data_IF_568210241668
#
_entry.id   IF_568210241668
#
_cell.length_a   1.000
_cell.length_b   1.000
_cell.length_c   1.000
_cell.angle_alpha   90.00
_cell.angle_beta   90.00
_cell.angle_gamma   90.00
#
_symmetry.space_group_name_H-M   'P 1'
#
loop_
_entity.id
_entity.type
_entity.pdbx_description
1 polymer ?
#
# COMPACT_ATOMS: atom_id res chain seq x y z
N UNK A 1 13.85 5.24 -3.93
CA UNK A 1 13.92 3.99 -3.78
C UNK A 1 13.85 3.12 -2.41
N UNK A 2 13.14 2.05 -2.54
CA UNK A 2 13.64 0.67 -1.04
C UNK A 2 14.89 0.08 -1.73
N UNK A 3 15.96 0.33 -0.95
CA UNK A 3 17.22 -0.26 -0.75
C UNK A 3 17.34 -0.99 0.20
N UNK A 4 16.62 -1.52 1.03
CA UNK A 4 16.81 -2.68 1.94
C UNK A 4 17.05 -3.81 1.81
N UNK A 5 18.33 -4.90 1.44
CA UNK A 5 18.15 -6.06 1.48
C UNK A 5 17.34 -7.26 1.45
N UNK A 6 16.65 -7.71 1.10
CA UNK A 6 15.98 -8.94 1.23
C UNK A 6 16.54 -9.94 1.78
N UNK A 7 15.99 -10.12 2.97
CA UNK A 7 17.17 -11.65 3.38
C UNK A 7 15.86 -12.33 4.55
N UNK A 8 15.10 -11.23 5.47
CA UNK A 8 14.16 -13.04 6.01
C UNK A 8 13.19 -12.83 5.01
N UNK A 9 12.47 -14.15 4.98
CA UNK A 9 11.48 -14.24 4.37
C UNK A 9 10.01 -14.43 4.72
N UNK A 10 9.99 -13.80 5.53
CA UNK A 10 8.77 -13.17 6.96
C UNK A 10 8.58 -12.11 6.89
N UNK A 11 9.59 -11.11 5.95
CA UNK A 11 9.27 -9.82 5.51
C UNK A 11 8.02 -9.45 4.86
N UNK A 12 6.96 -8.82 5.28
CA UNK A 12 6.12 -8.13 4.11
C UNK A 12 6.37 -7.21 3.15
N UNK A 13 7.40 -6.71 3.29
CA UNK A 13 8.35 -5.85 1.84
C UNK A 13 8.88 -6.19 1.12
N UNK A 14 9.32 -7.37 1.21
CA UNK A 14 10.49 -7.72 0.18
C UNK A 14 10.40 -7.92 -1.07
N UNK A 15 8.74 -7.60 -1.92
CA UNK A 15 8.59 -7.17 -2.92
C UNK A 15 8.64 -5.97 -3.62
N UNK A 16 9.29 -4.84 -2.64
CA UNK A 16 9.25 -3.64 -2.61
C UNK A 16 10.62 -3.18 -3.18
N UNK A 17 11.66 -4.16 -3.07
CA UNK A 17 13.32 -4.29 -2.98
C UNK A 17 14.12 -4.98 -4.47
N UNK A 18 15.09 -4.45 -4.56
CA UNK A 18 15.74 -5.08 -5.53
C UNK A 18 16.48 -6.46 -5.81
N UNK A 19 16.15 -7.24 -4.24
CA UNK A 19 16.49 -8.61 -4.11
C UNK A 19 17.68 -8.30 -2.76
N UNK A 20 18.58 -9.60 -2.89
CA UNK A 20 19.04 -9.81 -1.44
C UNK A 20 20.98 -9.76 -1.95
N UNK A 21 21.27 -9.07 -3.52
CA UNK A 21 22.53 -8.48 -3.39
C UNK A 21 22.93 -6.74 -3.26
N UNK A 22 23.75 -6.78 -2.76
CA UNK A 22 23.89 -5.01 -2.46
C UNK A 22 24.55 -4.44 -3.46
N UNK A 23 25.15 -4.85 -4.41
CA UNK A 23 25.78 -4.36 -5.23
C UNK A 23 24.62 -4.36 -6.24
N UNK A 24 23.76 -5.31 -6.73
CA UNK A 24 22.80 -4.93 -7.51
C UNK A 24 21.98 -3.78 -7.01
N UNK A 25 21.18 -3.78 -5.87
CA UNK A 25 20.50 -3.10 -5.40
C UNK A 25 20.89 -1.35 -5.29
N UNK A 26 22.68 -1.52 -5.00
CA UNK A 26 22.94 -0.46 -4.87
C UNK A 26 22.97 0.31 -6.51
N UNK A 27 23.41 -0.67 -7.34
CA UNK A 27 23.41 -0.08 -8.65
C UNK A 27 22.13 0.32 -9.56
N UNK A 28 21.34 -0.23 -9.20
CA UNK A 28 19.49 0.11 -9.40
C UNK A 28 19.07 1.49 -8.72
N UNK A 29 19.44 1.21 -7.58
CA UNK A 29 19.11 2.39 -6.30
C UNK A 29 20.19 3.83 -7.01
N UNK A 30 21.15 3.81 -7.58
CA UNK A 30 21.50 4.62 -8.34
C UNK A 30 21.05 5.45 -9.37
N UNK A 31 20.58 4.00 -10.19
CA UNK A 31 20.31 4.51 -11.59
C UNK A 31 18.59 4.95 -11.28
N UNK A 32 17.82 4.94 -10.55
CA UNK A 32 16.58 4.93 -9.72
C UNK A 32 16.49 6.63 -9.44
N UNK A 33 17.27 6.92 -8.57
CA UNK A 33 17.91 8.35 -7.65
C UNK A 33 18.21 9.35 -9.23
N UNK A 34 19.22 9.13 -10.39
CA UNK A 34 19.55 10.06 -11.18
C UNK A 34 18.30 9.83 -12.29
N UNK A 35 17.73 8.90 -12.59
CA UNK A 35 16.82 9.30 -13.44
C UNK A 35 15.14 9.95 -12.80
N UNK A 36 15.01 10.09 -11.33
CA UNK A 36 14.28 10.73 -10.63
C UNK A 36 14.72 12.16 -10.50
N UNK A 37 16.07 12.74 -10.32
CA UNK A 37 16.33 13.79 -9.57
C UNK A 37 16.89 14.51 -11.51
N UNK A 38 17.07 13.89 -12.12
CA UNK A 38 17.68 14.75 -13.29
C UNK A 38 19.32 14.79 -13.36
N UNK A 39 20.00 15.45 -14.27
CA UNK A 39 20.89 15.97 -14.61
C UNK A 39 21.45 17.11 -12.87
N UNK A 40 23.08 16.25 -12.64
CA UNK A 40 23.29 17.26 -11.24
C UNK A 40 23.63 18.50 -11.59
N UNK A 41 23.94 19.19 -13.02
CA UNK A 41 24.11 20.37 -13.17
C UNK A 41 23.04 21.18 -13.24
N UNK A 42 21.89 20.76 -13.45
CA UNK A 42 20.74 21.84 -13.68
C UNK A 42 20.12 22.29 -12.47
N UNK A 43 20.08 24.03 -13.05
CA UNK A 43 19.48 24.76 -11.71
C UNK A 43 18.40 24.15 -11.19
N UNK A 44 17.32 23.11 -11.64
CA UNK A 44 16.37 22.58 -10.72
C UNK A 44 16.59 21.33 -10.93
N UNK A 45 16.06 20.70 -9.95
CA UNK A 45 15.72 19.38 -9.78
C UNK A 45 14.50 18.92 -10.24
N UNK A 46 14.16 17.80 -11.02
CA UNK A 46 13.28 17.47 -11.73
C UNK A 46 12.18 16.83 -10.58
N UNK A 47 12.86 15.89 -9.72
CA UNK A 47 11.75 15.45 -9.06
C UNK A 47 13.29 15.28 -7.43
N UNK A 48 13.00 14.87 -6.36
CA UNK A 48 13.82 13.76 -5.26
C UNK A 48 13.77 13.00 -5.00
N UNK A 49 14.56 12.20 -4.85
CA UNK A 49 14.81 11.05 -4.13
C UNK A 49 14.87 10.67 -2.88
N UNK A 50 14.25 9.59 -2.37
CA UNK A 50 14.43 9.46 -0.86
C UNK A 50 15.08 7.92 -0.79
N UNK A 51 16.27 7.41 -0.50
CA UNK A 51 16.91 6.26 -0.22
C UNK A 51 16.35 5.34 1.14
N UNK A 52 15.09 4.85 1.23
CA UNK A 52 14.61 4.22 2.20
C UNK A 52 14.79 2.67 2.46
N UNK A 53 14.84 1.81 3.91
CA UNK A 53 14.19 2.55 4.81
C UNK A 53 15.53 2.48 5.47
N UNK A 54 15.79 3.43 6.21
CA UNK A 54 17.63 3.58 6.88
C UNK A 54 17.57 3.46 8.16
N UNK A 55 17.78 2.16 8.84
CA UNK A 55 18.63 0.82 8.51
C UNK A 55 17.97 -0.14 8.68
N UNK A 56 18.59 -1.49 8.13
CA UNK A 56 18.37 -2.57 9.16
C UNK A 56 16.84 -3.42 9.04
N UNK A 57 15.92 -2.80 8.09
CA UNK A 57 14.61 -2.43 7.84
C UNK A 57 14.11 -4.05 7.61
N UNK A 58 14.47 -5.20 7.71
CA UNK A 58 13.90 -6.45 6.61
C UNK A 58 13.91 -7.47 7.68
N UNK A 59 13.05 -7.31 9.32
CA UNK A 59 12.86 -7.98 9.98
C UNK A 59 11.30 -9.08 10.02
N UNK A 60 11.05 -9.73 10.31
CA UNK A 60 9.51 -10.37 10.57
C UNK A 60 8.44 -9.28 10.09
N UNK A 61 7.37 -9.63 9.79
CA UNK A 61 6.28 -8.22 9.19
C UNK A 61 5.48 -7.79 10.63
N UNK A 62 5.10 -9.02 11.55
CA UNK A 62 4.41 -8.61 12.70
C UNK A 62 5.15 -7.92 13.55
N UNK A 63 6.66 -7.33 13.78
CA UNK A 63 6.96 -6.54 14.63
C UNK A 63 7.41 -5.67 14.13
N UNK A 64 7.14 -5.27 12.92
CA UNK A 64 7.67 -4.07 12.07
C UNK A 64 7.82 -2.78 13.00
N UNK A 65 6.99 -2.59 13.94
CA UNK A 65 7.18 -1.29 14.43
C UNK A 65 7.83 -1.53 16.19
N UNK A 66 7.89 -2.68 16.55
CA UNK A 66 8.60 -3.35 17.35
C UNK A 66 9.92 -3.81 17.57
N UNK A 67 10.41 -3.98 16.53
CA UNK A 67 11.85 -4.75 16.40
C UNK A 67 12.89 -4.17 16.31
N UNK A 68 14.21 -4.76 17.23
CA UNK A 68 15.38 -4.03 17.66
C UNK A 68 16.03 -5.07 16.75
N UNK A 69 16.91 -4.05 15.52
CA UNK A 69 17.50 -5.01 14.80
C UNK A 69 19.33 -5.04 15.63
N UNK A 70 19.84 -6.57 15.73
CA UNK A 70 21.06 -6.25 15.97
C UNK A 70 21.84 -7.41 15.15
N UNK A 71 23.11 -6.39 14.80
CA UNK A 71 23.30 -7.10 13.56
C UNK A 71 25.10 -7.10 13.93
N UNK A 72 26.14 -8.07 12.96
CA UNK A 72 27.56 -7.93 13.60
C UNK A 72 28.39 -6.93 12.68
N UNK A 73 29.09 -6.51 12.78
CA UNK A 73 29.69 -5.33 11.94
C UNK A 73 29.94 -5.58 10.67
N UNK A 74 29.94 -7.16 10.46
CA UNK A 74 30.34 -7.70 9.10
C UNK A 74 29.15 -7.53 8.15
N UNK A 75 27.83 -8.06 8.90
CA UNK A 75 26.24 -8.08 8.03
C UNK A 75 26.31 -6.32 8.05
N UNK A 76 26.62 -5.83 8.41
CA UNK A 76 26.27 -4.23 8.64
C UNK A 76 26.84 -3.17 7.94
N UNK A 77 27.99 -3.65 7.64
CA UNK A 77 29.06 -2.78 6.49
C UNK A 77 29.15 -3.90 5.18
N UNK A 78 28.80 -4.82 4.98
CA UNK A 78 29.04 -5.50 3.58
C UNK A 78 27.73 -5.68 3.43
N UNK A 79 26.47 -5.82 3.76
CA UNK A 79 24.98 -6.05 3.61
C UNK A 79 24.15 -4.82 4.19
N UNK A 80 24.02 -4.66 4.46
CA UNK A 80 22.98 -3.69 5.12
C UNK A 80 22.72 -2.33 4.52
N UNK A 81 24.24 -1.26 4.90
CA UNK A 81 24.68 -0.31 4.75
C UNK A 81 25.09 0.16 2.89
N UNK A 82 25.42 -0.83 2.41
CA UNK A 82 26.24 -0.87 1.28
C UNK A 82 25.72 0.36 -0.21
N UNK A 83 24.21 -0.19 0.00
CA UNK A 83 23.19 0.49 -0.96
C UNK A 83 22.70 1.71 -0.69
N UNK A 84 23.06 2.12 0.87
CA UNK A 84 22.82 3.26 1.40
C UNK A 84 23.68 4.29 0.89
N UNK A 85 25.11 3.56 1.47
CA UNK A 85 25.94 3.97 1.06
C UNK A 85 26.56 4.49 -0.57
N UNK A 86 26.49 3.80 -1.83
CA UNK A 86 26.17 4.38 -2.57
C UNK A 86 25.44 5.37 -3.46
N UNK A 87 24.17 5.01 -2.67
CA UNK A 87 22.73 6.34 -3.23
C UNK A 87 23.57 7.44 -2.61
N UNK A 88 23.97 7.77 -1.55
CA UNK A 88 24.29 8.97 -0.51
C UNK A 88 26.11 9.05 -1.85
N UNK A 89 26.78 8.70 -1.84
CA UNK A 89 28.18 9.31 -2.14
C UNK A 89 28.19 9.03 -3.98
N UNK A 90 27.58 7.89 -4.76
CA UNK A 90 27.31 8.02 -5.78
C UNK A 90 25.91 8.17 -6.49
N UNK A 91 25.14 8.16 -6.04
CA UNK A 91 23.41 8.55 -6.52
C UNK A 91 23.21 10.16 -6.15
N UNK A 92 24.32 10.16 -4.95
CA UNK A 92 23.66 11.82 -4.67
C UNK A 92 22.01 12.01 -4.72
N UNK A 93 21.61 11.35 -3.98
CA UNK A 93 20.58 11.10 -3.58
C UNK A 93 19.87 12.41 -2.27
N UNK A 94 18.66 12.70 -2.58
CA UNK A 94 18.43 14.67 -1.62
C UNK A 94 17.41 14.04 -0.66
N UNK A 95 17.16 12.80 -0.50
CA UNK A 95 16.43 12.21 0.81
C UNK A 95 16.94 10.72 1.11
N UNK A 96 16.44 10.74 2.67
CA UNK A 96 16.99 9.08 3.43
C UNK A 96 15.82 9.27 4.25
N UNK A 97 14.95 8.29 4.35
CA UNK A 97 14.15 8.23 5.35
C UNK A 97 14.30 6.90 6.47
N UNK A 98 14.48 7.42 7.51
CA UNK A 98 14.57 6.29 8.66
C UNK A 98 13.41 5.29 9.04
N UNK A 99 13.86 4.32 9.13
CA UNK A 99 12.81 2.79 9.68
C UNK A 99 12.39 2.79 10.75
N UNK A 100 11.52 2.50 10.57
CA UNK A 100 10.30 1.96 12.14
C UNK A 100 10.68 1.35 13.08
N UNK A 101 12.18 0.46 12.77
CA UNK A 101 13.17 -0.40 13.94
C UNK A 101 13.76 0.45 14.67
N UNK A 102 14.25 0.17 16.10
CA UNK A 102 15.34 0.40 16.67
C UNK A 102 16.63 -0.33 15.84
N UNK A 103 17.84 0.42 16.37
CA UNK A 103 18.97 -0.17 16.11
C UNK A 103 19.97 -0.38 17.13
N UNK A 104 19.70 -1.64 17.72
CA UNK A 104 20.59 -1.42 18.83
C UNK A 104 19.89 -0.77 20.47
N UNK A 105 18.81 -1.04 20.31
CA UNK A 105 17.70 -0.11 21.65
C UNK A 105 17.65 1.35 21.56
N UNK A 106 17.60 1.79 20.04
CA UNK A 106 17.52 3.45 19.98
C UNK A 106 17.08 3.25 18.62
N UNK A 107 15.76 3.66 18.23
CA UNK A 107 14.96 4.24 17.03
C UNK A 107 15.60 4.44 16.01
N UNK A 108 15.76 3.99 15.14
CA UNK A 108 16.41 4.11 14.05
C UNK A 108 16.61 6.01 13.46
N UNK A 109 15.49 6.86 13.77
CA UNK A 109 14.86 8.20 13.26
C UNK A 109 15.87 9.44 14.43
N UNK A 110 16.16 8.50 15.43
CA UNK A 110 17.24 9.13 16.65
C UNK A 110 18.25 8.51 17.21
N UNK A 111 18.98 7.51 16.16
CA UNK A 111 19.93 6.40 16.15
C UNK A 111 21.39 7.49 16.52
N UNK A 112 21.97 7.56 17.31
CA UNK A 112 23.61 8.13 17.17
C UNK A 112 24.51 7.91 16.14
N UNK A 113 24.54 6.13 16.22
CA UNK A 113 25.69 5.85 15.28
C UNK A 113 25.00 5.69 13.80
N UNK A 114 23.89 5.50 13.56
CA UNK A 114 23.20 5.51 12.31
C UNK A 114 23.21 6.82 11.51
N UNK A 115 22.27 7.57 12.20
CA UNK A 115 21.87 8.69 11.89
C UNK A 115 23.40 9.97 11.49
N UNK A 116 24.37 10.22 12.79
CA UNK A 116 25.18 10.91 13.11
C UNK A 116 26.72 10.84 12.92
N UNK A 117 26.89 9.66 13.21
CA UNK A 117 28.32 8.95 13.24
C UNK A 117 28.21 8.72 11.83
N UNK A 118 27.57 7.51 11.06
CA UNK A 118 27.26 7.07 9.80
C UNK A 118 26.95 7.99 8.62
N UNK A 119 26.06 8.45 8.80
CA UNK A 119 25.29 9.42 7.40
C UNK A 119 25.83 10.56 7.35
N UNK A 120 25.75 11.59 8.90
CA UNK A 120 26.24 12.82 8.64
C UNK A 120 27.95 12.96 8.75
N UNK A 121 28.18 12.47 9.42
CA UNK A 121 29.97 12.00 9.70
C UNK A 121 30.82 12.08 8.95
N UNK A 122 30.00 10.44 8.74
CA UNK A 122 31.26 9.34 7.72
C UNK A 122 30.81 9.66 6.33
N UNK A 123 30.26 10.05 5.55
CA UNK A 123 29.82 9.82 4.76
C UNK A 123 29.54 11.33 3.88
N UNK A 124 28.65 12.22 4.66
CA UNK A 124 28.77 13.81 4.40
C UNK A 124 27.68 13.70 3.71
N UNK A 125 26.67 12.91 4.26
CA UNK A 125 25.37 13.48 3.80
C UNK A 125 24.54 14.86 4.32
N UNK A 126 24.43 15.81 3.11
CA UNK A 126 24.08 17.12 3.15
C UNK A 126 22.44 17.68 3.02
N UNK A 127 21.58 16.13 2.88
CA UNK A 127 20.31 16.27 2.80
C UNK A 127 19.30 15.99 3.58
N UNK A 128 17.95 16.56 3.43
CA UNK A 128 17.40 16.35 4.09
C UNK A 128 16.86 14.51 4.68
N UNK A 129 16.78 14.58 5.94
CA UNK A 129 15.88 13.29 6.68
C UNK A 129 14.69 13.24 7.00
N UNK A 130 13.60 12.21 6.07
CA UNK A 130 12.39 12.46 6.56
C UNK A 130 12.04 10.81 7.37
N UNK A 131 11.44 10.65 8.34
CA UNK A 131 10.62 9.98 9.13
C UNK A 131 9.76 8.58 8.29
N UNK A 132 10.06 7.51 8.27
CA UNK A 132 8.91 6.29 8.23
C UNK A 132 7.23 7.06 8.64
N UNK A 133 6.53 6.87 7.67
CA UNK A 133 4.95 7.27 8.56
C UNK A 133 4.76 6.89 10.03
N UNK A 134 4.59 7.95 11.36
CA UNK A 134 4.31 7.08 12.25
C UNK A 134 5.73 7.09 13.32
N UNK A 135 7.03 6.41 12.47
CA UNK A 135 8.48 6.16 13.24
C UNK A 135 8.62 7.07 14.32
N UNK A 136 8.18 8.18 14.01
CA UNK A 136 8.61 9.02 15.92
C UNK A 136 7.87 8.76 16.95
N UNK A 137 6.34 8.74 16.69
CA UNK A 137 5.47 8.01 16.98
C UNK A 137 5.46 6.85 17.89
N UNK A 138 6.38 5.88 17.46
CA UNK A 138 6.64 4.58 17.78
C UNK A 138 7.75 4.68 18.54
N UNK A 139 8.64 6.02 19.21
CA UNK A 139 9.47 6.06 19.89
C UNK A 139 9.18 5.67 21.40
N UNK A 140 8.19 6.67 21.80
CA UNK A 140 6.85 6.19 23.01
C UNK A 140 5.70 5.55 22.55
N UNK A 141 5.28 5.20 21.57
CA UNK A 141 4.43 4.27 21.89
C UNK A 141 4.75 2.58 21.79
N UNK A 142 5.20 2.15 21.05
CA UNK A 142 5.97 0.87 21.11
C UNK A 142 7.44 0.75 21.49
N UNK A 143 8.15 1.07 21.09
CA UNK A 143 9.78 1.16 21.83
C UNK A 143 9.81 1.42 22.91
N UNK A 144 9.36 2.03 23.90
CA UNK A 144 8.91 2.80 24.96
C UNK A 144 10.28 3.27 25.38
N UNK A 145 11.09 4.00 24.50
CA UNK A 145 12.42 4.51 24.97
C UNK A 145 11.96 6.00 25.33
N UNK A 146 11.28 6.71 24.97
CA UNK A 146 11.16 8.17 25.57
C UNK A 146 9.85 8.46 26.32
N UNK A 147 9.27 8.94 27.23
CA UNK A 147 8.29 9.13 27.74
C UNK A 147 6.64 9.92 26.59
N UNK A 148 7.28 11.03 25.85
CA UNK A 148 6.06 11.00 25.30
C UNK A 148 6.08 11.71 24.14
N UNK A 149 5.27 12.65 23.34
CA UNK A 149 5.52 13.22 21.70
C UNK A 149 6.56 14.46 21.69
N UNK A 150 6.76 14.87 22.87
CA UNK A 150 7.55 16.52 22.50
C UNK A 150 9.33 15.51 23.04
N UNK A 151 9.38 14.58 23.66
CA UNK A 151 10.50 14.34 23.88
C UNK A 151 11.34 13.08 23.02
N UNK A 152 10.14 12.82 21.99
CA UNK A 152 11.05 11.87 21.09
C UNK A 152 10.98 13.11 19.70
N UNK A 153 10.14 13.81 19.34
CA UNK A 153 10.05 14.74 18.50
C UNK A 153 11.60 15.95 18.48
N UNK A 154 12.20 15.68 19.68
CA UNK A 154 13.01 16.77 20.17
C UNK A 154 14.56 15.71 19.74
N UNK A 155 14.31 14.49 20.58
CA UNK A 155 15.50 13.69 20.30
C UNK A 155 15.84 13.36 18.85
N UNK A 156 14.27 12.97 17.73
CA UNK A 156 15.04 12.63 15.99
C UNK A 156 15.23 14.31 15.40
N UNK A 157 14.92 15.33 16.13
CA UNK A 157 15.37 16.40 14.87
C UNK A 157 16.91 16.35 15.81
N UNK A 158 17.39 16.21 16.79
CA UNK A 158 18.48 16.72 17.10
C UNK A 158 19.86 15.37 16.35
N UNK A 159 18.93 14.13 16.41
CA UNK A 159 19.56 13.43 15.46
C UNK A 159 19.10 13.05 14.02
N UNK A 160 19.16 14.55 13.61
CA UNK A 160 19.14 14.99 12.37
C UNK A 160 17.87 14.16 11.20
N UNK A 161 16.55 13.72 11.79
CA UNK A 161 15.39 13.89 11.33
C UNK A 161 14.67 15.10 11.34
N UNK A 162 14.56 15.53 9.63
CA UNK A 162 14.39 17.07 9.94
C UNK A 162 12.82 17.56 9.48
N UNK A 163 12.26 15.91 9.07
CA UNK A 163 10.78 16.16 8.92
C UNK A 163 10.34 14.74 9.00
N UNK A 164 9.04 14.59 9.90
CA UNK A 164 8.22 13.85 10.00
C UNK A 164 7.12 12.99 9.27
N UNK A 165 7.06 11.80 8.59
CA UNK A 165 5.63 11.35 8.44
C UNK A 165 4.81 10.80 9.11
N UNK A 166 3.87 11.22 9.14
CA UNK A 166 3.04 10.92 10.44
C UNK A 166 2.17 12.40 10.97
N UNK A 167 1.26 12.45 11.89
CA UNK A 167 0.20 12.76 12.34
C UNK A 167 0.16 14.05 13.44
N UNK A 168 1.64 13.21 14.12
CA UNK A 168 1.14 14.50 15.36
C UNK A 168 2.97 14.52 16.07
N UNK A 169 3.80 13.56 16.35
CA UNK A 169 4.65 13.86 16.98
C UNK A 169 5.12 15.58 17.08
N UNK A 170 5.74 15.74 15.42
CA UNK A 170 6.46 17.02 15.65
C UNK A 170 5.68 18.09 15.99
N UNK A 171 3.73 17.99 15.91
CA UNK A 171 3.23 18.99 16.35
C UNK A 171 3.36 19.32 18.05
N UNK A 172 4.14 18.64 18.75
CA UNK A 172 4.69 18.67 20.10
C UNK A 172 6.19 19.58 20.18
N UNK A 173 6.89 19.99 18.81
CA UNK A 173 8.20 20.52 18.85
C UNK A 173 7.84 21.75 19.69
N UNK A 174 6.79 22.65 19.56
CA UNK A 174 6.30 23.85 21.15
C UNK A 174 6.55 23.75 22.16
N UNK A 175 5.97 22.44 22.71
CA UNK A 175 6.11 22.20 23.68
C UNK A 175 7.49 21.50 24.56
N UNK A 176 8.11 20.91 23.04
CA UNK A 176 9.70 20.46 23.88
C UNK A 176 10.39 21.77 23.62
N UNK A 177 10.23 22.94 22.97
CA UNK A 177 11.07 23.97 23.13
C UNK A 177 10.96 24.76 24.60
N UNK A 178 9.53 24.35 24.78
CA UNK A 178 8.95 25.51 26.06
C UNK A 178 9.68 24.55 27.48
N UNK A 179 9.71 23.28 27.52
CA UNK A 179 10.30 22.68 28.28
C UNK A 179 11.92 22.15 28.08
N UNK A 180 12.67 23.00 27.42
CA UNK A 180 13.91 23.17 26.89
C UNK A 180 14.92 22.12 26.78
N UNK A 181 13.94 20.88 26.11
CA UNK A 181 14.20 19.58 25.26
C UNK A 181 15.04 20.01 23.65
N UNK A 182 14.79 21.48 23.42
CA UNK A 182 15.41 21.65 21.90
C UNK A 182 14.93 23.32 21.70
N UNK A 183 15.81 24.04 21.16
CA UNK A 183 15.84 25.22 21.16
C UNK A 183 15.54 25.27 19.90
N UNK A 184 14.17 26.69 19.45
CA UNK A 184 13.94 27.24 17.99
C UNK A 184 15.21 26.86 16.55
N UNK A 185 16.64 27.52 17.16
CA UNK A 185 17.74 27.11 16.23
C UNK A 185 18.11 26.22 15.91
N UNK A 186 17.71 25.01 16.91
CA UNK A 186 18.08 23.54 16.00
C UNK A 186 16.83 23.22 14.72
N UNK A 187 15.45 23.37 15.22
CA UNK A 187 14.74 23.08 14.49
C UNK A 187 15.00 24.16 13.34
N UNK A 188 15.27 25.60 12.48
CA UNK A 188 15.71 25.72 11.62
C UNK A 188 16.96 25.25 10.91
N UNK A 189 17.40 24.82 11.69
CA UNK A 189 18.42 23.88 10.95
C UNK A 189 17.55 22.96 10.28
N UNK A 190 16.42 22.46 10.39
CA UNK A 190 15.79 21.46 9.69
C UNK A 190 15.33 21.76 8.95
N UNK A 191 14.47 23.13 9.12
CA UNK A 191 13.55 23.78 8.25
C UNK A 191 14.37 24.24 7.25
N UNK A 192 16.12 24.65 7.19
CA UNK A 192 16.84 25.27 6.18
C UNK A 192 17.12 24.05 5.02
N UNK A 193 17.21 22.83 5.36
CA UNK A 193 17.59 21.96 4.58
C UNK A 193 16.16 21.44 3.92
N UNK A 194 14.95 21.90 4.64
CA UNK A 194 13.85 21.57 3.66
C UNK A 194 13.08 22.69 2.82
N UNK A 195 13.45 23.74 3.13
CA UNK A 195 13.38 24.88 2.27
C UNK A 195 14.56 24.72 0.86
N UNK A 196 15.84 24.47 0.99
CA UNK A 196 16.87 24.69 0.39
C UNK A 196 16.26 23.38 -1.00
N UNK A 197 16.02 22.18 -0.69
CA UNK A 197 15.55 21.63 -1.46
C UNK A 197 14.51 21.51 -2.08
N UNK A 198 13.77 23.00 -1.56
CA UNK A 198 12.05 23.17 -1.99
C UNK A 198 12.48 24.67 -3.48
N UNK A 199 13.88 25.20 -2.91
CA UNK A 199 14.29 26.19 -3.98
C UNK A 199 14.83 25.39 -5.24
N UNK A 200 15.38 24.31 -4.81
CA UNK A 200 15.77 23.59 -5.72
C UNK A 200 15.26 22.88 -6.84
N UNK A 201 13.93 22.53 -6.47
CA UNK A 201 12.58 22.51 -7.15
C UNK A 201 12.20 23.41 -7.86
N UNK A 202 12.23 24.40 -7.92
CA UNK A 202 11.67 26.10 -8.50
C UNK A 202 10.68 25.80 -7.70
N UNK A 203 9.67 25.85 -6.68
CA UNK A 203 8.80 26.30 -5.99
C UNK A 203 8.69 27.41 -5.97
N UNK A 204 9.49 28.26 -5.26
CA UNK A 204 9.12 29.73 -5.20
C UNK A 204 9.39 30.39 -6.79
N UNK A 205 10.05 29.87 -8.01
CA UNK A 205 10.31 30.30 -9.43
C UNK A 205 8.98 30.83 -9.80
N UNK A 206 8.53 31.51 -10.63
CA UNK A 206 7.85 31.55 -11.82
C UNK A 206 7.51 29.96 -12.77
N UNK A 207 6.39 29.59 -12.87
CA UNK A 207 6.38 28.32 -13.85
C UNK A 207 6.81 28.31 -15.22
N UNK A 208 7.02 29.37 -15.85
CA UNK A 208 8.02 29.90 -16.37
C UNK A 208 9.40 29.55 -17.10
N UNK A 209 9.84 29.68 -15.53
CA UNK A 209 11.57 29.44 -15.50
C UNK A 209 11.54 28.13 -15.07
N UNK A 210 10.52 27.00 -14.67
CA UNK A 210 10.56 25.72 -13.90
C UNK A 210 10.66 25.05 -15.11
N UNK A 211 11.24 24.09 -15.72
CA UNK A 211 11.14 23.26 -17.28
C UNK A 211 10.47 22.06 -16.92
N UNK A 212 10.08 22.20 -15.64
CA UNK A 212 8.93 21.07 -14.97
C UNK A 212 7.50 21.12 -14.39
N UNK A 213 7.48 22.69 -14.64
CA UNK A 213 6.20 22.91 -14.23
C UNK A 213 4.82 22.72 -14.85
N UNK A 214 5.46 22.69 -16.33
CA UNK A 214 4.59 23.11 -17.74
C UNK A 214 4.31 21.72 -18.42
N UNK A 215 4.72 20.41 -17.68
CA UNK A 215 4.32 19.04 -18.20
C UNK A 215 2.79 18.81 -18.21
N UNK A 216 2.49 18.37 -19.54
CA UNK A 216 0.92 18.32 -19.61
C UNK A 216 0.83 17.22 -18.88
N UNK A 217 -0.18 17.00 -19.03
CA UNK A 217 -1.31 15.69 -18.52
C UNK A 217 -1.19 14.65 -19.32
N UNK A 218 -1.19 14.88 -20.18
CA UNK A 218 -1.40 13.90 -21.64
C UNK A 218 0.08 13.31 -21.79
N UNK A 219 1.15 13.37 -20.83
CA UNK A 219 2.46 12.86 -21.15
C UNK A 219 2.11 11.54 -20.15
N UNK A 220 1.19 11.68 -19.02
CA UNK A 220 0.71 10.50 -18.43
C UNK A 220 -0.26 9.48 -18.94
N UNK A 221 0.66 8.20 -18.90
CA UNK A 221 0.72 6.85 -19.66
C UNK A 221 0.76 6.94 -21.45
N UNK A 222 1.25 8.10 -22.08
CA UNK A 222 1.48 8.06 -23.19
C UNK A 222 1.73 6.57 -24.13
N UNK A 223 1.64 6.31 -25.08
CA UNK A 223 2.49 5.42 -26.04
C UNK A 223 3.75 5.04 -25.51
N UNK A 224 4.71 5.95 -25.54
CA UNK A 224 5.96 5.95 -24.87
C UNK A 224 5.98 5.39 -23.88
N UNK A 225 5.65 5.88 -22.84
CA UNK A 225 5.29 5.46 -21.28
C UNK A 225 5.08 3.87 -21.24
N UNK A 226 4.26 3.87 -22.05
CA UNK A 226 3.55 2.57 -22.09
C UNK A 226 4.11 1.43 -22.68
N UNK A 227 4.83 1.57 -23.64
CA UNK A 227 5.81 0.56 -24.32
C UNK A 227 7.63 0.85 -23.59
N UNK A 228 7.61 1.41 -22.72
CA UNK A 228 8.58 1.67 -22.13
C UNK A 228 8.25 0.58 -20.87
N UNK A 229 7.06 0.76 -20.48
CA UNK A 229 6.95 0.01 -19.27
C UNK A 229 7.14 -1.78 -19.67
N UNK A 230 6.66 -2.15 -20.87
CA UNK A 230 6.01 -2.84 -21.67
C UNK A 230 8.29 -3.27 -21.97
N UNK A 231 8.56 -2.70 -21.73
CA UNK A 231 10.30 -3.52 -22.30
C UNK A 231 10.86 -3.49 -20.92
N UNK A 232 10.63 -2.48 -19.75
CA UNK A 232 10.88 -3.17 -18.66
C UNK A 232 10.57 -4.49 -17.78
N UNK A 233 9.29 -4.42 -18.18
CA UNK A 233 8.87 -5.85 -17.85
C UNK A 233 9.53 -7.28 -18.39
N UNK A 234 9.49 -7.25 -19.69
CA UNK A 234 10.16 -7.90 -20.33
C UNK A 234 11.60 -8.26 -20.11
N UNK A 235 12.31 -7.31 -19.84
CA UNK A 235 13.98 -7.25 -19.00
C UNK A 235 14.21 -7.75 -17.89
N UNK A 236 13.59 -7.71 -16.83
CA UNK A 236 13.50 -8.05 -15.82
C UNK A 236 12.61 -9.40 -15.70
N UNK A 237 12.18 -10.04 -16.20
CA UNK A 237 11.32 -11.99 -16.63
C UNK A 237 13.29 -12.21 -16.21
N UNK A 238 13.46 -13.38 -15.67
CA UNK A 238 14.62 -13.74 -15.87
C UNK A 238 14.06 -15.47 -16.25
N UNK A 239 14.54 -16.32 -16.69
CA UNK A 239 14.23 -18.10 -17.48
C UNK A 239 15.07 -18.76 -16.64
N UNK A 240 14.73 -19.31 -15.55
CA UNK A 240 15.15 -20.05 -14.18
C UNK A 240 15.39 -21.10 -14.98
N UNK A 241 14.76 -21.92 -15.97
CA UNK A 241 15.13 -23.04 -15.84
C UNK A 241 14.52 -23.60 -17.33
N UNK A 242 14.53 -23.87 -18.59
CA UNK A 242 14.24 -24.05 -19.61
C UNK A 242 14.37 -25.45 -20.61
N UNK A 243 14.21 -26.74 -19.63
CA UNK A 243 14.52 -28.05 -19.90
C UNK A 243 14.04 -28.79 -21.07
N UNK A 244 14.54 -29.23 -22.34
CA UNK A 244 14.45 -29.48 -23.45
C UNK A 244 14.10 -28.55 -24.64
N UNK A 245 14.55 -27.74 -24.03
CA UNK A 245 14.20 -26.23 -25.05
C UNK A 245 12.71 -26.02 -25.50
N UNK A 246 11.85 -25.98 -23.78
CA UNK A 246 10.22 -26.07 -23.87
C UNK A 246 9.66 -24.75 -24.15
N UNK A 247 10.34 -23.70 -24.22
CA UNK A 247 10.31 -22.23 -24.41
C UNK A 247 10.99 -21.40 -25.42
N UNK A 248 10.82 -21.13 -25.85
CA UNK A 248 9.37 -20.06 -26.33
C UNK A 248 8.00 -21.39 -26.81
N UNK A 249 6.91 -21.56 -26.32
CA UNK A 249 5.89 -22.41 -26.42
C UNK A 249 5.68 -22.01 -28.19
N UNK A 250 5.53 -22.91 -28.91
CA UNK A 250 5.17 -22.77 -30.26
C UNK A 250 3.88 -22.94 -30.75
N UNK A 251 2.91 -21.52 -30.53
CA UNK A 251 1.92 -21.35 -31.05
C UNK A 251 1.00 -22.70 -31.71
N UNK A 252 1.73 -22.35 -33.14
CA UNK A 252 1.63 -23.30 -34.43
C UNK A 252 1.33 -25.59 -33.85
N UNK A 253 1.79 -25.10 -32.86
CA UNK A 253 1.87 -26.62 -32.27
C UNK A 253 1.24 -27.48 -31.03
N UNK A 254 0.51 -26.15 -30.62
CA UNK A 254 -0.08 -26.39 -28.99
C UNK A 254 -1.44 -25.83 -29.54
N UNK A 255 -2.63 -26.81 -28.74
CA UNK A 255 -4.06 -26.56 -29.13
C UNK A 255 -4.55 -26.25 -27.78
N UNK A 256 -4.07 -26.59 -26.65
CA UNK A 256 -4.81 -26.06 -25.48
C UNK A 256 -3.87 -25.48 -24.26
N UNK A 257 -3.70 -24.18 -23.67
CA UNK A 257 -3.41 -24.15 -22.49
C UNK A 257 -4.09 -23.71 -21.34
N UNK A 258 -3.26 -24.28 -20.05
CA UNK A 258 -4.29 -24.42 -18.92
C UNK A 258 -3.08 -22.89 -18.16
N UNK A 259 -3.90 -21.88 -17.57
CA UNK A 259 -3.21 -20.96 -17.12
C UNK A 259 -3.81 -21.09 -15.62
N UNK A 260 -2.91 -21.56 -14.76
CA UNK A 260 -3.41 -21.87 -13.44
C UNK A 260 -2.48 -21.18 -11.93
N UNK A 261 -3.44 -20.28 -11.15
CA UNK A 261 -3.10 -19.95 -9.88
C UNK A 261 -3.76 -18.55 -9.73
N UNK A 262 -3.76 -18.81 -8.30
CA UNK A 262 -4.87 -17.20 -7.85
C UNK A 262 -4.29 -15.92 -8.54
N UNK A 263 -3.04 -15.83 -8.87
CA UNK A 263 -2.40 -14.63 -8.74
C UNK A 263 -3.04 -14.57 -11.13
N UNK A 264 -3.29 -14.99 -11.61
CA UNK A 264 -3.06 -15.49 -12.63
C UNK A 264 -3.64 -14.48 -13.72
N UNK A 265 -5.13 -13.96 -12.97
CA UNK A 265 -6.17 -13.36 -13.48
C UNK A 265 -6.53 -11.86 -11.92
N UNK A 266 -5.57 -12.05 -11.43
CA UNK A 266 -5.90 -10.83 -10.37
C UNK A 266 -5.41 -9.61 -10.65
N UNK A 267 -5.99 -8.68 -10.76
CA UNK A 267 -5.90 -6.89 -11.26
C UNK A 267 -5.05 -6.57 -10.25
N UNK A 268 -5.20 -6.58 -8.69
CA UNK A 268 -5.25 -6.10 -7.78
C UNK A 268 -3.70 -7.07 -7.04
N UNK A 269 -3.43 -7.90 -7.11
CA UNK A 269 -1.87 -8.01 -7.63
C UNK A 269 -0.78 -6.96 -7.88
N UNK A 270 -1.06 -7.02 -9.16
CA UNK A 270 -0.22 -6.34 -10.01
C UNK A 270 -0.13 -4.74 -9.79
N UNK A 271 -0.98 -4.03 -8.29
CA UNK A 271 -0.76 -2.81 -7.97
C UNK A 271 0.51 -2.67 -7.35
N UNK A 272 0.81 -3.58 -6.23
CA UNK A 272 1.44 -3.72 -5.56
C UNK A 272 1.00 -2.47 -4.28
N UNK A 273 2.47 -2.16 -3.97
CA UNK A 273 2.28 -0.77 -2.95
C UNK A 273 2.19 0.48 -3.76
N UNK A 274 1.78 1.63 -3.07
CA UNK A 274 2.00 3.04 -3.69
C UNK A 274 1.99 2.98 -5.46
N UNK A 275 0.40 2.51 -5.63
CA UNK A 275 0.52 2.59 -6.98
C UNK A 275 -0.67 4.04 -7.33
N UNK A 276 -0.67 3.98 -8.63
CA UNK A 276 -1.57 5.20 -9.12
C UNK A 276 -2.68 4.33 -9.54
N UNK A 277 -3.48 4.63 -10.03
CA UNK A 277 -4.79 3.70 -11.22
C UNK A 277 -4.49 3.93 -12.36
N UNK A 278 -4.08 2.70 -13.14
CA UNK A 278 -3.61 2.85 -14.57
C UNK A 278 -5.03 2.40 -15.14
N UNK A 279 -5.42 2.77 -16.13
CA UNK A 279 -6.18 2.93 -17.53
C UNK A 279 -6.41 1.59 -17.58
N UNK A 280 -5.46 0.91 -17.93
CA UNK A 280 -5.67 -0.60 -18.31
C UNK A 280 -4.40 -1.56 -17.08
N UNK A 281 -5.08 -2.65 -16.58
CA UNK A 281 -4.09 -3.56 -16.30
C UNK A 281 -4.43 -4.83 -16.58
N UNK A 282 -3.37 -5.27 -17.64
CA UNK A 282 -3.08 -6.54 -18.54
C UNK A 282 -2.65 -8.06 -17.42
N UNK A 283 -3.75 -8.80 -17.00
CA UNK A 283 -3.03 -10.19 -16.26
C UNK A 283 -2.51 -10.97 -16.97
N UNK A 284 -1.80 -11.98 -16.80
CA UNK A 284 -1.29 -12.94 -17.15
C UNK A 284 -1.90 -13.81 -17.68
N UNK A 285 -3.21 -14.03 -17.13
CA UNK A 285 -4.55 -14.90 -18.16
C UNK A 285 -4.80 -13.66 -19.42
N UNK A 286 -5.09 -12.50 -19.79
CA UNK A 286 -5.54 -11.56 -20.78
C UNK A 286 -4.17 -11.30 -21.53
N UNK A 287 -2.94 -11.63 -21.08
CA UNK A 287 -1.62 -11.46 -22.21
C UNK A 287 -1.34 -12.38 -22.92
N UNK A 288 -1.85 -13.78 -22.33
CA UNK A 288 -1.75 -15.17 -22.69
C UNK A 288 -2.47 -15.38 -24.14
N UNK A 289 -4.25 -14.93 -23.78
CA UNK A 289 -5.02 -15.19 -24.70
C UNK A 289 -4.93 -13.99 -25.97
N UNK A 290 -4.34 -12.33 -25.41
CA UNK A 290 -4.08 -11.97 -26.38
C UNK A 290 -2.99 -12.32 -27.80
N UNK A 291 -2.16 -13.04 -27.11
CA UNK A 291 -0.62 -13.62 -27.35
C UNK A 291 -0.83 -14.59 -28.90
N UNK A 292 -2.08 -15.85 -28.23
CA UNK A 292 -2.17 -16.56 -28.76
C UNK A 292 -3.65 -16.73 -29.85
N UNK A 293 -5.06 -15.68 -29.79
CA UNK A 293 -6.03 -15.04 -30.14
C UNK A 293 -6.83 -17.03 -29.86
N UNK A 294 -7.33 -16.75 -31.43
CA UNK A 294 -8.39 -17.52 -31.09
C UNK A 294 -7.99 -19.53 -31.99
N UNK A 295 -6.09 -19.14 -32.14
CA UNK A 295 -5.39 -20.72 -32.57
C UNK A 295 -5.33 -21.31 -31.76
N UNK A 296 -5.16 -21.12 -30.33
CA UNK A 296 -5.27 -21.93 -29.19
C UNK A 296 -6.49 -21.93 -27.81
N UNK A 297 -6.88 -22.98 -27.38
CA UNK A 297 -7.94 -22.47 -26.29
C UNK A 297 -6.87 -21.95 -25.45
N UNK A 298 -7.44 -21.76 -24.29
CA UNK A 298 -7.06 -20.99 -23.30
C UNK A 298 -7.70 -21.36 -22.07
N UNK A 299 -7.79 -22.39 -21.35
CA UNK A 299 -8.57 -22.24 -19.60
C UNK A 299 -7.62 -21.93 -18.73
N UNK A 300 -8.40 -21.42 -17.74
CA UNK A 300 -7.75 -20.61 -16.69
C UNK A 300 -9.11 -21.69 -15.22
N UNK A 301 -8.03 -22.02 -14.27
CA UNK A 301 -7.90 -22.15 -12.90
C UNK A 301 -7.33 -21.59 -11.95
N UNK A 302 -7.98 -20.76 -10.99
CA UNK A 302 -7.48 -20.55 -9.68
C UNK A 302 -6.72 -21.63 -8.96
N UNK A 303 -6.90 -22.90 -9.19
CA UNK A 303 -6.44 -24.15 -8.36
C UNK A 303 -6.31 -23.87 -6.64
N UNK A 304 -5.98 -22.48 -6.23
CA UNK A 304 -5.52 -22.75 -4.95
C UNK A 304 -5.79 -21.33 -3.75
N UNK A 305 -6.18 -21.14 -3.06
CA UNK A 305 -6.28 -19.53 -2.28
C UNK A 305 -4.82 -19.37 -2.07
N UNK A 306 -4.33 -17.67 -2.19
CA UNK A 306 -2.92 -17.48 -1.76
C UNK A 306 -2.59 -17.71 -0.08
N UNK A 307 -3.92 -18.13 1.00
CA UNK A 307 -3.75 -18.13 2.06
C UNK A 307 -4.52 -19.87 2.43
N UNK A 308 -3.57 -20.50 3.45
CA UNK A 308 -4.42 -22.22 3.74
C UNK A 308 -6.24 -21.81 4.61
N UNK A 309 -6.28 -20.62 5.10
CA UNK A 309 -6.52 -20.64 6.01
C UNK A 309 -8.23 -20.87 5.71
N UNK A 310 -9.16 -20.07 4.35
CA UNK A 310 -10.17 -20.65 4.13
C UNK A 310 -10.24 -20.48 2.82
N UNK A 311 -11.17 -21.52 1.99
CA UNK A 311 -11.17 -21.09 0.38
C UNK A 311 -13.11 -20.66 0.57
N UNK A 312 -13.09 -19.68 -0.03
CA UNK A 312 -14.64 -19.05 -0.20
C UNK A 312 -14.67 -18.82 -1.47
N UNK A 313 -15.90 -20.06 -2.01
CA UNK A 313 -16.20 -19.93 -3.31
C UNK A 313 -17.69 -19.19 -3.34
N UNK A 314 -17.51 -18.48 -3.92
CA UNK A 314 -18.94 -17.41 -4.28
C UNK A 314 -19.95 -19.01 -5.08
N UNK A 315 -21.17 -18.50 -4.27
CA UNK A 315 -22.43 -18.96 -4.67
C UNK A 315 -23.61 -18.08 -4.67
N UNK A 316 -23.44 -16.95 -5.04
CA UNK A 316 -24.13 -16.06 -4.76
C UNK A 316 -25.66 -16.23 -5.81
N UNK A 317 -27.11 -16.46 -5.10
CA UNK A 317 -27.69 -16.15 -6.45
C UNK A 317 -28.73 -15.15 -5.94
N UNK A 318 -29.14 -14.26 -7.01
CA UNK A 318 -30.00 -12.85 -6.87
C UNK A 318 -31.26 -13.34 -6.28
N UNK A 319 -31.97 -14.25 -6.27
CA UNK A 319 -33.23 -14.91 -6.04
C UNK A 319 -33.43 -15.01 -4.72
N UNK A 320 -32.56 -15.22 -4.06
CA UNK A 320 -32.37 -15.66 -2.53
C UNK A 320 -32.44 -14.31 -2.04
N UNK A 321 -32.30 -13.24 -2.04
CA UNK A 321 -32.35 -11.82 -1.74
C UNK A 321 -33.21 -11.04 -2.10
N UNK A 322 -34.26 -10.52 -0.98
CA UNK A 322 -35.88 -10.10 -1.27
C UNK A 322 -35.61 -8.88 -0.55
N UNK A 323 -36.59 -8.12 -0.82
CA UNK A 323 -36.80 -6.40 0.18
C UNK A 323 -38.33 -6.25 -0.49
N UNK A 324 -39.13 -6.52 0.82
CA UNK A 324 -40.55 -6.27 0.34
C UNK A 324 -41.40 -6.78 -1.34
N UNK A 325 -40.44 -8.05 -1.04
CA UNK A 325 -41.70 -9.00 -2.65
C UNK A 325 -40.28 -8.92 -3.75
N UNK A 326 -39.58 -7.46 -3.64
CA UNK A 326 -38.54 -7.52 -4.69
C UNK A 326 -37.18 -8.04 -4.35
N UNK A 327 -36.49 -8.31 -5.83
CA UNK A 327 -35.17 -8.68 -5.45
C UNK A 327 -34.79 -8.25 -5.70
N UNK A 328 -33.18 -8.20 -4.14
CA UNK A 328 -32.00 -7.41 -3.92
C UNK A 328 -32.68 -6.71 -2.59
N UNK A 329 -31.48 -5.72 -2.30
CA UNK A 329 -31.73 -4.76 -1.13
C UNK A 329 -32.32 -3.52 -1.36
N UNK A 330 -33.23 -3.23 -0.38
CA UNK A 330 -33.05 -1.56 0.04
C UNK A 330 -31.91 -1.15 0.35
N UNK A 331 -31.01 -0.24 0.01
CA UNK A 331 -30.25 0.53 0.36
C UNK A 331 -30.72 1.98 0.80
N UNK A 332 -30.27 2.42 1.71
CA UNK A 332 -30.33 4.08 2.70
C UNK A 332 -29.06 4.49 2.81
N UNK A 333 -28.83 5.73 2.19
CA UNK A 333 -27.61 6.45 2.27
C UNK A 333 -27.88 7.55 3.00
N UNK A 334 -27.27 7.98 3.39
CA UNK A 334 -26.66 9.20 4.84
C UNK A 334 -25.85 9.94 4.22
N UNK A 335 -25.49 11.19 4.39
CA UNK A 335 -24.09 12.22 4.54
C UNK A 335 -24.15 12.41 6.02
N UNK A 336 -23.31 11.04 6.67
CA UNK A 336 -23.13 11.17 8.03
C UNK A 336 -22.56 9.75 8.67
N UNK A 337 -21.77 9.83 9.41
CA UNK A 337 -21.14 7.96 10.03
C UNK A 337 -21.78 7.15 10.89
N UNK A 338 -22.98 7.84 11.59
CA UNK A 338 -23.65 7.28 12.69
C UNK A 338 -25.22 6.69 11.71
N UNK A 339 -25.42 6.56 10.67
CA UNK A 339 -27.01 6.20 10.05
C UNK A 339 -28.00 7.17 10.40
N UNK A 340 -27.66 8.01 11.30
CA UNK A 340 -28.79 8.70 11.68
C UNK A 340 -29.82 10.22 10.77
N UNK A 341 -31.11 9.91 11.34
CA UNK A 341 -31.98 10.94 10.39
C UNK A 341 -32.86 10.53 8.37
N UNK A 342 -32.94 10.89 8.26
CA UNK A 342 -33.62 10.49 7.06
C UNK A 342 -32.51 9.82 6.21
N UNK A 343 -32.42 9.54 5.55
CA UNK A 343 -31.78 8.82 4.50
C UNK A 343 -31.90 9.72 2.95
N UNK A 344 -30.58 10.58 3.02
CA UNK A 344 -30.59 11.48 1.98
C UNK A 344 -31.05 10.92 0.42
N UNK A 345 -30.95 9.60 -0.11
CA UNK A 345 -30.99 8.22 -0.97
C UNK A 345 -31.89 7.35 -0.33
N UNK A 346 -32.86 6.89 -1.11
CA UNK A 346 -33.05 5.18 -0.66
C UNK A 346 -33.28 4.69 -2.05
N UNK A 347 -32.85 3.71 -2.23
CA UNK A 347 -33.23 3.27 -3.42
C UNK A 347 -33.00 1.13 -3.40
N UNK A 348 -34.00 0.42 -4.41
CA UNK A 348 -33.12 -0.78 -4.78
C UNK A 348 -32.41 -1.11 -5.45
N UNK A 349 -31.31 -1.62 -5.08
CA UNK A 349 -29.96 -2.53 -5.18
C UNK A 349 -29.99 -4.34 -5.87
N UNK A 350 -29.46 -4.77 -7.14
CA UNK A 350 -29.42 -6.32 -6.91
C UNK A 350 -28.28 -6.35 -6.22
N UNK A 351 -27.12 -5.85 -6.33
CA UNK A 351 -26.65 -6.37 -5.59
C UNK A 351 -25.87 -5.29 -4.35
N UNK A 352 -24.78 -5.88 -3.68
CA UNK A 352 -23.90 -5.10 -3.02
C UNK A 352 -22.47 -5.32 -3.11
N UNK A 353 -21.79 -4.55 -3.88
CA UNK A 353 -20.67 -4.79 -4.96
C UNK A 353 -20.28 -3.47 -5.52
N UNK A 354 -19.45 -2.38 -4.65
CA UNK A 354 -19.08 -1.35 -5.15
C UNK A 354 -17.82 -0.67 -4.77
N UNK A 355 -16.94 0.10 -5.42
CA UNK A 355 -15.79 0.79 -5.28
C UNK A 355 -16.39 2.27 -6.47
N UNK A 356 -16.19 3.14 -5.56
CA UNK A 356 -16.23 4.85 -5.94
C UNK A 356 -15.35 5.59 -5.67
N UNK A 357 -14.90 6.36 -6.16
CA UNK A 357 -13.34 7.00 -6.20
C UNK A 357 -14.09 7.94 -4.53
N UNK A 358 -12.59 8.64 -4.21
CA UNK A 358 -12.87 9.42 -3.47
C UNK A 358 -13.90 11.12 -3.80
N UNK A 359 -14.63 11.52 -2.69
CA UNK A 359 -15.87 12.62 -2.83
C UNK A 359 -16.69 11.98 -4.08
N UNK A 360 -16.82 11.11 -4.51
CA UNK A 360 -17.75 10.70 -5.94
C UNK A 360 -19.13 10.78 -5.53
N UNK A 361 -19.86 11.08 -6.17
CA UNK A 361 -21.55 11.47 -5.65
C UNK A 361 -21.84 10.04 -6.09
N UNK A 362 -22.55 9.12 -5.22
CA UNK A 362 -23.39 8.17 -4.77
C UNK A 362 -24.72 8.22 -5.39
N UNK A 363 -25.51 9.42 -5.22
CA UNK A 363 -27.24 9.76 -6.03
C UNK A 363 -26.96 10.60 -5.12
N UNK A 364 -27.98 11.98 -5.46
CA UNK A 364 -28.78 12.37 -4.75
C UNK A 364 -28.27 13.86 -3.75
N UNK A 365 -26.56 13.86 -4.17
CA UNK A 365 -25.99 14.54 -3.69
C UNK A 365 -25.06 13.94 -1.92
N UNK A 366 -25.65 12.68 -1.92
CA UNK A 366 -24.80 11.94 -0.85
C UNK A 366 -23.03 12.03 -1.75
N UNK A 367 -22.31 12.29 -1.24
CA UNK A 367 -20.57 12.05 -1.89
C UNK A 367 -19.80 10.91 -0.60
N UNK A 368 -18.75 10.54 -1.27
CA UNK A 368 -18.24 9.57 -0.58
C UNK A 368 -17.08 9.98 0.90
N UNK A 369 -17.27 10.59 1.49
CA UNK A 369 -16.96 11.51 2.25
C UNK A 369 -17.54 11.70 3.75
N UNK A 370 -17.29 11.00 4.68
CA UNK A 370 -18.81 10.62 5.85
C UNK A 370 -19.89 10.62 5.35
N UNK A 371 -19.85 9.59 4.84
CA UNK A 371 -20.68 8.89 4.64
C UNK A 371 -21.07 7.45 5.39
N UNK A 372 -22.15 7.13 5.22
CA UNK A 372 -23.19 5.20 5.89
C UNK A 372 -24.32 5.11 4.41
N UNK A 373 -24.04 3.74 4.85
CA UNK A 373 -25.03 2.95 4.21
C UNK A 373 -25.68 1.82 4.65
N UNK A 374 -26.89 1.56 4.81
CA UNK A 374 -27.36 0.56 5.29
C UNK A 374 -28.11 -0.49 3.86
N UNK A 375 -27.62 -1.38 3.87
CA UNK A 375 -28.51 -2.16 2.90
C UNK A 375 -29.58 -3.39 3.95
N UNK A 376 -30.85 -3.61 3.60
CA UNK A 376 -31.55 -4.48 4.05
C UNK A 376 -32.26 -5.44 3.26
N UNK A 377 -32.28 -7.18 3.59
CA UNK A 377 -32.75 -7.64 2.84
C UNK A 377 -33.10 -8.65 3.37
N UNK A 378 -34.17 -9.74 3.29
CA UNK A 378 -34.06 -10.97 3.26
C UNK A 378 -33.67 -12.35 2.94
N UNK A 379 -32.74 -13.35 3.41
CA UNK A 379 -32.41 -14.45 2.45
C UNK A 379 -32.92 -15.77 3.01
N UNK A 380 -33.44 -15.95 1.64
CA UNK A 380 -34.00 -17.21 2.02
C UNK A 380 -33.81 -18.55 1.38
N UNK A 381 -32.86 -19.46 1.66
CA UNK A 381 -32.07 -20.67 1.45
C UNK A 381 -32.71 -21.57 0.72
N UNK A 382 -32.42 -22.03 -0.13
CA UNK A 382 -33.15 -23.16 -1.18
C UNK A 382 -32.91 -24.31 -0.61
N UNK A 383 -31.84 -24.62 0.13
CA UNK A 383 -31.47 -26.06 0.87
C UNK A 383 -31.21 -26.01 2.73
N UNK A 384 -30.89 -26.81 3.34
CA UNK A 384 -30.74 -26.73 4.77
C UNK A 384 -28.97 -27.10 4.75
N UNK A 385 -28.15 -26.01 5.32
CA UNK A 385 -27.09 -26.11 5.22
C UNK A 385 -26.44 -24.98 6.00
N UNK A 386 -25.00 -25.03 5.86
CA UNK A 386 -24.40 -24.20 6.39
C UNK A 386 -23.82 -23.20 5.17
N UNK A 387 -23.96 -22.17 5.25
CA UNK A 387 -23.85 -20.27 4.22
C UNK A 387 -22.85 -19.62 4.57
N UNK A 388 -21.55 -19.01 3.84
CA UNK A 388 -20.91 -18.17 4.55
C UNK A 388 -21.40 -17.12 3.68
N UNK A 389 -21.30 -16.06 4.48
CA UNK A 389 -21.70 -14.77 3.88
C UNK A 389 -19.98 -14.18 4.08
N UNK A 390 -19.38 -13.29 3.08
CA UNK A 390 -18.39 -12.59 2.85
C UNK A 390 -18.66 -11.10 3.04
N UNK A 391 -17.95 -10.24 3.80
CA UNK A 391 -18.27 -8.76 3.57
C UNK A 391 -16.98 -7.74 3.63
N UNK A 392 -16.85 -7.76 2.19
CA UNK A 392 -15.45 -6.63 2.25
C UNK A 392 -15.89 -5.35 1.84
N UNK A 393 -15.26 -4.30 2.99
CA UNK A 393 -15.33 -3.15 2.88
C UNK A 393 -13.89 -2.36 2.78
N UNK A 394 -13.09 -1.29 2.71
CA UNK A 394 -12.20 -0.27 3.15
C UNK A 394 -12.49 0.22 4.52
N UNK A 395 -13.50 0.62 4.66
CA UNK A 395 -13.63 1.51 6.01
C UNK A 395 -14.43 0.23 6.99
N UNK A 396 -15.06 0.69 7.35
CA UNK A 396 -16.32 0.05 8.77
C UNK A 396 -16.91 -0.85 7.83
N UNK A 397 -17.38 -2.12 7.91
CA UNK A 397 -18.52 -2.84 7.48
C UNK A 397 -19.09 -3.95 8.72
N UNK A 398 -20.16 -4.28 8.80
CA UNK A 398 -20.82 -5.16 10.10
C UNK A 398 -22.06 -5.74 9.32
N UNK A 399 -22.25 -6.90 9.37
CA UNK A 399 -23.39 -8.06 9.53
C UNK A 399 -24.49 -8.00 10.36
N UNK A 400 -25.55 -7.89 10.24
CA UNK A 400 -26.49 -8.40 11.25
C UNK A 400 -27.83 -9.43 9.94
N UNK A 401 -27.77 -10.68 11.08
CA UNK A 401 -29.10 -11.48 11.34
C UNK A 401 -29.92 -11.65 11.91
N UNK A 402 -30.95 -11.68 11.22
CA UNK A 402 -32.59 -11.18 12.66
C UNK A 402 -32.15 -10.63 13.55
N UNK A 403 -31.62 -9.14 13.41
CA UNK A 403 -31.44 -8.16 14.24
C UNK A 403 -29.79 -8.61 15.17
N UNK A 404 -29.50 -9.80 15.08
CA UNK A 404 -28.10 -9.81 15.96
C UNK A 404 -27.04 -9.64 15.10
N UNK A 405 -26.10 -8.46 16.00
CA UNK A 405 -24.41 -8.69 14.95
C UNK A 405 -24.08 -10.43 15.16
N UNK A 406 -23.63 -10.06 13.84
CA UNK A 406 -22.25 -11.47 13.55
C UNK A 406 -20.90 -11.47 14.14
N UNK A 407 -20.53 -12.12 14.52
CA UNK A 407 -19.36 -12.57 14.82
C UNK A 407 -18.50 -12.91 13.46
N UNK A 408 -17.09 -12.04 12.87
CA UNK A 408 -16.61 -12.54 11.51
C UNK A 408 -15.75 -14.03 12.14
N UNK A 409 -15.38 -14.58 11.01
CA UNK A 409 -14.34 -15.73 11.20
C UNK A 409 -13.29 -15.45 10.37
N UNK A 410 -12.27 -15.96 10.53
CA UNK A 410 -10.91 -15.30 9.48
C UNK A 410 -10.17 -13.84 10.45
N UNK A 411 -8.91 -14.04 9.61
CA UNK A 411 -8.35 -12.72 9.92
C UNK A 411 -8.06 -11.80 9.24
N UNK A 412 -8.53 -11.94 7.92
CA UNK A 412 -8.03 -11.10 6.77
C UNK A 412 -9.60 -10.86 6.16
N UNK A 413 -10.38 -11.04 5.92
CA UNK A 413 -11.64 -10.83 4.99
C UNK A 413 -12.60 -11.50 6.17
N UNK A 414 -14.10 -10.67 6.32
CA UNK A 414 -14.68 -10.66 7.00
C UNK A 414 -15.82 -11.62 6.47
N UNK A 415 -15.94 -12.93 7.12
CA UNK A 415 -16.21 -14.11 6.78
C UNK A 415 -17.32 -14.19 8.13
N UNK A 416 -18.90 -14.64 7.31
CA UNK A 416 -19.70 -15.01 8.71
C UNK A 416 -20.29 -15.98 7.91
N UNK A 417 -21.21 -17.12 9.37
CA UNK A 417 -21.45 -18.49 9.11
C UNK A 417 -22.81 -18.31 9.49
N UNK A 418 -23.92 -19.11 9.09
CA UNK A 418 -24.66 -18.95 9.17
C UNK A 418 -25.74 -20.64 8.82
N UNK A 419 -25.91 -21.41 9.75
CA UNK A 419 -26.73 -22.72 9.83
C UNK A 419 -28.02 -22.13 9.22
N UNK A 420 -28.38 -22.39 8.17
CA UNK A 420 -29.29 -21.96 7.40
C UNK A 420 -30.31 -23.09 7.40
N UNK A 421 -31.80 -22.97 7.31
CA UNK A 421 -32.36 -24.27 7.07
C UNK A 421 -33.47 -23.55 5.65
N UNK A 422 -33.95 -24.27 4.85
CA UNK A 422 -34.32 -24.82 3.61
C UNK A 422 -35.73 -23.55 3.98
N UNK A 423 -35.95 -22.80 3.03
CA UNK A 423 -37.54 -21.61 3.69
C UNK A 423 -37.44 -20.92 4.22
N UNK A 424 -36.91 -20.83 5.51
CA UNK A 424 -36.91 -20.08 6.17
C UNK A 424 -36.21 -18.82 5.85
N UNK A 425 -36.80 -17.75 6.07
CA UNK A 425 -36.54 -16.11 6.09
C UNK A 425 -35.48 -15.73 7.34
N UNK A 426 -34.59 -15.02 6.45
CA UNK A 426 -33.43 -14.35 7.90
C UNK A 426 -33.34 -13.02 6.90
N UNK A 427 -34.13 -12.10 7.86
CA UNK A 427 -33.88 -10.48 7.91
C UNK A 427 -31.89 -10.15 7.77
N UNK A 428 -31.65 -9.54 6.53
CA UNK A 428 -29.97 -9.53 6.65
C UNK A 428 -29.65 -7.81 6.80
N UNK A 429 -29.24 -7.44 7.39
CA UNK A 429 -28.51 -5.87 7.31
C UNK A 429 -27.40 -5.38 7.21
N UNK A 430 -26.82 -4.61 6.28
CA UNK A 430 -24.87 -4.86 6.17
C UNK A 430 -25.29 -2.99 6.61
N UNK A 431 -24.59 -2.79 7.16
CA UNK A 431 -23.88 -1.55 7.65
C UNK A 431 -22.72 -1.09 7.13
N UNK A 432 -22.55 0.10 6.64
CA UNK A 432 -21.19 0.24 6.05
C UNK A 432 -20.98 2.07 6.28
N UNK A 433 -19.82 2.58 6.89
CA UNK A 433 -19.21 3.78 7.20
C UNK A 433 -18.52 3.96 6.35
N UNK A 434 -18.01 5.39 5.46
CA UNK A 434 -16.96 5.60 4.62
C UNK A 434 -16.58 6.95 5.22
N UNK A 435 -15.34 6.89 5.91
CA UNK A 435 -14.82 8.26 6.41
C UNK A 435 -14.05 9.24 5.01
N UNK A 436 -13.20 8.82 4.31
CA UNK A 436 -12.69 9.38 3.23
C UNK A 436 -11.70 8.32 2.59
N UNK A 437 -11.32 9.01 1.26
CA UNK A 437 -10.15 8.37 0.24
C UNK A 437 -11.27 7.63 -0.46
N UNK A 438 -10.99 6.15 -1.30
CA UNK A 438 -11.61 5.36 -2.35
C UNK A 438 -12.57 4.63 -1.47
N UNK A 439 -13.61 4.63 -1.54
CA UNK A 439 -14.67 3.65 -0.67
C UNK A 439 -15.30 2.36 -1.79
N UNK A 440 -14.59 1.42 -0.73
CA UNK A 440 -15.40 0.19 -1.67
C UNK A 440 -15.90 -0.70 -0.28
N UNK A 441 -16.94 -1.58 -1.29
CA UNK A 441 -18.09 -2.18 -0.24
C UNK A 441 -18.20 -3.85 -0.98
N UNK A 442 -17.87 -5.04 -0.82
CA UNK A 442 -18.83 -6.39 -1.68
C UNK A 442 -19.46 -6.81 -0.59
N UNK A 443 -20.16 -7.49 -0.49
CA UNK A 443 -20.91 -8.51 -0.19
C UNK A 443 -21.44 -9.69 -1.06
N UNK A 444 -21.19 -10.82 -0.97
CA UNK A 444 -21.05 -12.12 -1.20
C UNK A 444 -21.97 -13.29 -0.31
N UNK A 445 -22.36 -14.23 -1.18
CA UNK A 445 -22.33 -15.73 -0.33
C UNK A 445 -21.80 -16.71 -1.20
N UNK A 446 -21.77 -17.37 -0.02
CA UNK A 446 -21.19 -18.90 -0.77
C UNK A 446 -20.69 -19.76 -0.02
N UNK A 447 -19.73 -20.74 -0.08
CA UNK A 447 -19.02 -22.06 0.87
C UNK A 447 -17.75 -21.47 1.46
N UNK A 448 -17.72 -21.80 2.71
CA UNK A 448 -16.56 -21.43 3.44
C UNK A 448 -15.28 -23.10 3.44
N UNK A 449 -14.62 -23.10 3.09
CA UNK A 449 -13.59 -24.39 3.10
C UNK A 449 -12.42 -24.63 3.54
#
# INVERSE_FOLDING_TARGET
PNVNIFRDPRWGRGQETYGEDPYLTSQMGIAVVKGLQGPENEKYRKLLACAKHYAVHSGPEWNRHTYDAKVNNHDLWDTYLPAFKELVVEGKVTGVMCAYNSFFGQPCCGNDLLMMDILRNHWKFGGYVTSDCGAVEDFYNTHKTHQDAAAASADAVLHGTDCECGNGAYRALADAVLRGLITEKQIDESLKKLFEIRFRLGMFDPDDRVPYSNIPLSVLECDAHKAHALKMARQSIVLLKNQDQLLPLNKNKIKKIAVVGPNADDKSVLLANYYGYPSHITTALEGIQKKVGNQVEVVYEKGVNLTDDFVFTSAYEDALFCYDGQQGFKADYYQNTQWQGNPGLSRLEKTVDYQWGDGQDVGDGIITRQMSAVWSTVFTPKQTGEVCFELKADDKAELYIDGVKQNKVGNINSYYLLDAEKGKSYPIEIRYVQHADNAEIKFDMGILR
#
